data_IF_227700456479
#
_entry.id   IF_227700456479
#
_cell.length_a   1.000
_cell.length_b   1.000
_cell.length_c   1.000
_cell.angle_alpha   90.00
_cell.angle_beta   90.00
_cell.angle_gamma   90.00
#
_symmetry.space_group_name_H-M   'P 1'
#
loop_
_entity.id
_entity.type
_entity.pdbx_description
1 polymer ?
#
# COMPACT_ATOMS: atom_id res chain seq x y z
N UNK A 1 -11.63 6.02 -1.72
CA UNK A 1 -12.27 5.02 -1.32
C UNK A 1 -11.00 4.09 -1.93
N UNK A 2 -10.44 2.79 -1.20
CA UNK A 2 -8.95 2.54 -2.34
C UNK A 2 -9.92 1.39 -2.90
N UNK A 3 -9.36 1.48 -4.01
CA UNK A 3 -9.70 0.53 -5.39
C UNK A 3 -8.50 -0.41 -6.01
N UNK A 4 -8.54 -1.59 -5.06
CA UNK A 4 -7.25 -2.13 -5.48
C UNK A 4 -7.76 -3.48 -4.90
N UNK A 5 -6.57 -4.39 -5.59
CA UNK A 5 -6.91 -5.85 -4.92
C UNK A 5 -7.02 -6.21 -3.53
N UNK A 6 -7.76 -7.05 -2.92
CA UNK A 6 -7.64 -7.20 -1.14
C UNK A 6 -6.65 -8.12 -1.34
N UNK A 7 -6.22 -8.12 0.25
CA UNK A 7 -5.01 -9.00 0.71
C UNK A 7 -5.17 -10.23 0.43
N UNK A 8 -6.21 -11.42 0.20
CA UNK A 8 -6.62 -12.20 0.33
C UNK A 8 -6.29 -12.49 -1.35
N UNK A 9 -6.81 -11.70 -2.49
CA UNK A 9 -5.91 -12.09 -3.72
C UNK A 9 -4.53 -11.25 -3.89
N UNK A 10 -3.36 -10.89 -3.23
CA UNK A 10 -2.53 -10.46 -3.09
C UNK A 10 -1.47 -11.40 -2.83
N UNK A 11 -2.13 -12.32 -1.47
CA UNK A 11 -0.82 -13.12 -0.56
C UNK A 11 -0.26 -14.18 -1.73
N UNK A 12 -1.09 -14.49 -2.67
CA UNK A 12 -0.82 -15.34 -3.66
C UNK A 12 0.11 -14.99 -4.94
N UNK A 13 0.84 -13.55 -4.87
CA UNK A 13 1.49 -13.07 -5.88
C UNK A 13 2.47 -12.53 -5.29
N UNK A 14 3.69 -12.77 -6.36
CA UNK A 14 4.76 -11.96 -5.39
C UNK A 14 4.59 -10.28 -5.50
N UNK A 15 5.49 -9.77 -4.81
CA UNK A 15 5.56 -8.21 -4.24
C UNK A 15 5.61 -7.59 -5.34
N UNK A 16 6.51 -7.91 -6.29
CA UNK A 16 6.83 -7.15 -7.59
C UNK A 16 5.51 -6.78 -8.40
N UNK A 17 4.92 -7.76 -8.92
CA UNK A 17 3.09 -7.52 -9.31
C UNK A 17 2.47 -6.66 -8.51
N UNK A 18 2.46 -6.49 -7.16
CA UNK A 18 1.65 -5.16 -6.15
C UNK A 18 1.95 -4.14 -6.55
N UNK A 19 0.85 -2.82 -6.68
CA UNK A 19 0.75 -1.25 -6.80
C UNK A 19 1.64 -0.69 -6.10
N UNK A 20 2.08 0.67 -5.87
CA UNK A 20 2.86 1.02 -4.94
C UNK A 20 1.23 1.86 -4.06
N UNK A 21 0.64 1.93 -4.76
CA UNK A 21 -0.68 2.30 -4.07
C UNK A 21 -1.36 0.98 -3.10
N UNK A 22 -1.33 -0.36 -3.46
CA UNK A 22 -1.43 -1.67 -2.46
C UNK A 22 -0.32 -1.39 -1.58
N UNK A 23 0.58 -1.51 -1.72
CA UNK A 23 1.83 -1.84 -1.21
C UNK A 23 1.39 -0.75 0.61
N UNK A 24 1.63 0.48 -0.17
CA UNK A 24 1.15 1.64 0.71
C UNK A 24 0.01 1.41 1.71
N UNK A 25 -1.28 1.11 1.18
CA UNK A 25 -2.29 1.08 1.78
C UNK A 25 -2.33 -0.57 2.80
N UNK A 26 -1.68 -1.34 2.39
CA UNK A 26 -1.57 -2.64 3.31
C UNK A 26 -0.51 -2.77 4.58
N UNK A 27 0.36 -1.75 4.06
CA UNK A 27 1.46 -1.44 4.86
C UNK A 27 0.45 -0.64 6.01
N UNK A 28 0.04 0.21 5.98
CA UNK A 28 -0.70 1.53 6.81
C UNK A 28 -1.54 0.66 7.29
N UNK A 29 -2.32 -0.60 6.91
CA UNK A 29 -3.06 -0.65 7.67
C UNK A 29 -2.85 -1.89 8.81
N UNK A 30 -1.53 -3.01 8.51
CA UNK A 30 -1.06 -3.56 8.95
C UNK A 30 -0.05 -3.13 9.84
N UNK A 31 0.47 -1.57 9.89
CA UNK A 31 1.12 -1.09 10.80
C UNK A 31 0.39 -0.71 12.02
N UNK A 32 -1.10 -0.36 11.49
CA UNK A 32 -2.19 0.00 12.54
C UNK A 32 -2.63 -1.28 13.07
N UNK A 33 -2.45 -2.43 13.33
CA UNK A 33 -2.87 -3.74 13.28
C UNK A 33 -1.69 -4.62 14.08
N UNK A 34 -0.51 -3.68 13.77
CA UNK A 34 0.72 -4.85 14.41
C UNK A 34 0.68 -5.17 15.86
N UNK A 35 0.36 -5.08 16.73
CA UNK A 35 0.23 -5.43 17.78
C UNK A 35 -0.55 -6.41 17.84
N UNK A 36 -1.57 -7.16 16.88
CA UNK A 36 -2.30 -8.03 17.17
C UNK A 36 -2.02 -8.87 15.73
N UNK A 37 -0.87 -8.65 14.68
CA UNK A 37 -0.34 -9.67 14.00
C UNK A 37 0.11 -10.82 14.47
N UNK A 38 0.00 -11.53 13.96
CA UNK A 38 0.85 -13.37 14.03
C UNK A 38 2.38 -13.00 13.27
N UNK A 39 3.18 -14.19 13.57
CA UNK A 39 4.14 -13.95 12.90
C UNK A 39 4.82 -13.99 11.21
N UNK A 40 3.28 -14.29 10.99
CA UNK A 40 3.21 -14.76 9.23
C UNK A 40 2.76 -13.01 8.67
N UNK A 41 2.02 -12.42 9.63
CA UNK A 41 1.79 -11.03 9.15
C UNK A 41 2.48 -9.97 9.77
N UNK A 42 3.65 -9.67 10.74
CA UNK A 42 4.78 -9.46 11.26
C UNK A 42 5.79 -9.48 9.90
N UNK A 43 5.85 -11.01 9.41
CA UNK A 43 6.67 -11.17 7.99
C UNK A 43 6.47 -10.59 6.54
N UNK A 44 4.94 -10.51 6.45
CA UNK A 44 4.65 -9.90 5.10
C UNK A 44 4.44 -8.54 5.67
N UNK A 45 4.22 -7.80 6.36
CA UNK A 45 4.78 -6.27 6.59
C UNK A 45 5.97 -5.35 6.72
N UNK A 46 6.79 -7.20 7.28
CA UNK A 46 8.65 -6.55 6.48
C UNK A 46 8.36 -7.00 5.11
N UNK A 47 8.40 -7.71 4.45
CA UNK A 47 8.24 -8.31 2.82
C UNK A 47 7.82 -6.77 1.98
N UNK A 48 6.69 -6.43 2.57
CA UNK A 48 5.89 -5.15 2.10
C UNK A 48 6.97 -3.89 2.29
N UNK A 49 7.39 -3.57 3.36
CA UNK A 49 8.57 -2.84 3.39
C UNK A 49 9.48 -2.67 2.61
N UNK A 50 10.28 -3.76 2.68
CA UNK A 50 11.26 -4.04 1.86
C UNK A 50 10.98 -3.73 -0.01
N UNK A 51 9.92 -4.55 -0.12
CA UNK A 51 9.58 -4.06 -1.69
C UNK A 51 9.69 -2.54 -1.79
N UNK A 52 8.69 -1.51 -0.54
CA UNK A 52 8.64 -0.30 -0.91
C UNK A 52 10.12 -0.08 -0.95
N UNK A 53 10.91 0.06 -0.19
CA UNK A 53 11.76 1.00 -0.10
C UNK A 53 12.97 0.19 -1.40
N UNK A 54 12.81 -1.35 -1.53
CA UNK A 54 13.52 -1.56 -2.80
C UNK A 54 13.14 -0.73 -4.35
N UNK A 55 12.00 -0.19 -4.28
CA UNK A 55 11.52 0.97 -5.50
C UNK A 55 12.02 2.38 -5.03
N UNK A 56 12.45 2.19 -4.04
CA UNK A 56 12.80 3.57 -3.61
C UNK A 56 12.11 4.64 -2.97
N UNK A 57 11.16 4.47 -2.10
CA UNK A 57 10.29 4.57 -1.33
C UNK A 57 9.02 4.57 -1.64
N UNK A 58 8.32 5.58 -0.73
CA UNK A 58 6.91 6.35 -0.97
C UNK A 58 7.52 7.09 -2.13
N UNK A 59 6.45 7.84 -3.23
CA UNK A 59 6.35 9.04 -3.93
C UNK A 59 6.12 9.80 -2.56
N UNK A 60 6.92 11.13 -2.46
CA UNK A 60 6.54 12.17 -1.83
C UNK A 60 5.27 12.47 -2.78
N UNK A 61 3.98 12.89 -2.25
CA UNK A 61 3.19 13.28 -3.01
C UNK A 61 3.27 14.80 -2.58
N UNK A 62 4.18 15.64 -3.21
CA UNK A 62 4.45 16.84 -3.27
C UNK A 62 3.06 17.58 -3.90
N UNK A 63 2.69 18.23 -2.71
CA UNK A 63 1.60 19.33 -2.46
C UNK A 63 1.50 20.24 -3.89
N UNK A 64 1.30 19.82 -5.24
CA UNK A 64 1.22 20.64 -6.18
C UNK A 64 -0.38 20.85 -6.50
N UNK A 65 -1.09 21.25 -5.52
CA UNK A 65 -2.18 21.38 -5.32
C UNK A 65 -2.56 23.00 -5.71
N UNK A 66 -1.96 22.79 -7.03
CA UNK A 66 -2.42 24.53 -8.13
C UNK A 66 -3.48 23.49 -8.71
N UNK A 67 -4.75 24.06 -8.62
CA UNK A 67 -5.28 25.10 -9.66
C UNK A 67 -6.64 24.14 -10.02
N UNK A 68 -6.59 23.20 -10.48
CA UNK A 68 -8.29 23.14 -11.03
C UNK A 68 -8.87 21.84 -10.83
N UNK A 69 -10.04 22.03 -10.78
CA UNK A 69 -11.15 21.05 -10.94
C UNK A 69 -11.65 19.94 -9.45
N UNK A 70 -12.26 20.77 -8.56
CA UNK A 70 -13.01 19.67 -8.27
C UNK A 70 -13.83 18.74 -8.72
N UNK A 71 -13.87 17.26 -8.65
CA UNK A 71 -14.78 16.04 -8.31
C UNK A 71 -14.44 15.53 -9.03
N UNK A 72 -14.30 14.27 -7.94
CA UNK A 72 -13.64 12.81 -7.88
C UNK A 72 -14.83 12.11 -8.67
N UNK A 73 -15.24 12.06 -9.71
CA UNK A 73 -15.86 10.80 -10.44
C UNK A 73 -15.82 9.69 -9.93
N UNK A 74 -16.66 8.96 -9.23
CA UNK A 74 -16.53 7.10 -8.89
C UNK A 74 -17.58 6.65 -10.34
N UNK A 75 -17.23 5.86 -10.70
CA UNK A 75 -17.67 5.31 -11.91
C UNK A 75 -17.94 3.77 -10.97
#
# INVERSE_FOLDING_TARGET
MYVGRTMEQLQNLPYAQWSMEELAYHRDVMTNLQDWLNETGISTLTNVEEEIQNRGGFPKYGGDYDGHGTTIHYD
#
